data_IF_738949508335
#
_entry.id   IF_738949508335
#
_cell.length_a   1.000
_cell.length_b   1.000
_cell.length_c   1.000
_cell.angle_alpha   90.00
_cell.angle_beta   90.00
_cell.angle_gamma   90.00
#
_symmetry.space_group_name_H-M   'P 1'
#
loop_
_entity.id
_entity.type
_entity.pdbx_description
1 polymer ?
#
# COMPACT_ATOMS: atom_id res chain seq x y z
N UNK A 1 -7.61 -9.54 2.01
CA UNK A 1 -7.93 -10.51 1.31
C UNK A 1 -6.65 -11.62 1.19
N UNK A 2 -6.71 -12.73 1.79
CA UNK A 2 -5.39 -13.61 2.47
C UNK A 2 -4.45 -14.08 1.22
N UNK A 3 -5.20 -13.57 0.24
CA UNK A 3 -4.17 -14.09 -1.35
C UNK A 3 -2.96 -12.80 -1.72
N UNK A 4 -3.49 -11.41 -0.89
CA UNK A 4 -2.53 -10.26 -1.31
C UNK A 4 -1.55 -10.58 -0.66
N UNK A 5 -1.71 -11.13 0.91
CA UNK A 5 -0.70 -11.25 2.05
C UNK A 5 0.23 -12.08 1.94
N UNK A 6 -0.11 -13.27 0.81
CA UNK A 6 0.26 -14.74 1.19
C UNK A 6 1.86 -14.33 -0.30
N UNK A 7 1.33 -13.28 -1.52
CA UNK A 7 1.75 -13.00 -2.16
C UNK A 7 3.17 -11.70 -2.03
N UNK A 8 2.84 -11.40 -0.91
CA UNK A 8 3.20 -9.71 -0.35
C UNK A 8 4.63 -10.30 0.22
N UNK A 9 4.24 -11.89 1.21
CA UNK A 9 5.16 -12.92 2.34
C UNK A 9 5.98 -13.55 1.14
N UNK A 10 6.21 -13.70 -0.24
CA UNK A 10 6.74 -14.05 -0.87
C UNK A 10 7.52 -13.11 -1.84
N UNK A 11 7.27 -12.08 -1.39
CA UNK A 11 7.95 -10.61 -2.48
C UNK A 11 7.51 -10.94 -3.58
N UNK A 12 6.65 -11.54 -3.76
CA UNK A 12 5.85 -11.44 -5.39
C UNK A 12 5.06 -10.27 -5.71
N UNK A 13 5.82 -8.72 -5.10
CA UNK A 13 5.35 -7.46 -5.19
C UNK A 13 4.49 -7.20 -6.25
N UNK A 14 4.89 -7.35 -7.33
CA UNK A 14 4.03 -6.76 -8.81
C UNK A 14 2.46 -7.29 -8.50
N UNK A 15 2.81 -8.83 -8.59
CA UNK A 15 1.46 -9.67 -8.53
C UNK A 15 0.48 -9.13 -7.08
N UNK A 16 0.72 -8.68 -6.20
CA UNK A 16 0.10 -8.08 -5.14
C UNK A 16 -0.57 -6.88 -6.05
N UNK A 17 0.14 -5.95 -6.23
CA UNK A 17 -0.36 -4.61 -7.33
C UNK A 17 -1.28 -4.81 -8.28
N UNK A 18 -1.25 -5.89 -8.99
CA UNK A 18 -2.15 -6.38 -10.27
C UNK A 18 -3.28 -6.59 -9.60
N UNK A 19 -2.90 -7.70 -8.33
CA UNK A 19 -4.84 -8.44 -7.78
C UNK A 19 -5.28 -7.26 -7.35
N UNK A 20 -4.29 -6.14 -6.74
CA UNK A 20 -5.14 -4.70 -5.36
C UNK A 20 -5.66 -4.26 -6.87
N UNK A 21 -5.40 -3.40 -8.35
CA UNK A 21 -6.16 -3.40 -9.00
C UNK A 21 -7.32 -4.21 -9.39
N UNK A 22 -7.40 -5.52 -9.41
CA UNK A 22 -8.69 -5.66 -10.04
C UNK A 22 -9.99 -6.07 -8.85
N UNK A 23 -9.13 -5.78 -8.12
CA UNK A 23 -10.39 -5.84 -7.03
C UNK A 23 -11.03 -4.62 -6.50
N UNK A 24 -12.77 -4.89 -6.77
CA UNK A 24 -13.70 -4.39 -6.68
C UNK A 24 -13.86 -3.84 -5.36
N UNK A 25 -14.06 -4.49 -4.23
CA UNK A 25 -13.98 -4.20 -2.76
C UNK A 25 -12.15 -3.73 -2.42
N UNK A 26 -11.84 -2.63 -1.60
CA UNK A 26 -10.55 -2.93 -1.09
C UNK A 26 -10.86 -2.68 0.54
N UNK A 27 -10.43 -3.76 1.61
CA UNK A 27 -10.98 -3.31 2.55
C UNK A 27 -8.91 -2.43 3.45
N UNK A 28 -8.66 -2.46 4.63
CA UNK A 28 -7.50 -1.74 5.12
C UNK A 28 -6.85 -2.32 4.97
N UNK A 29 -6.96 -3.82 5.29
CA UNK A 29 -5.93 -4.81 4.55
C UNK A 29 -5.17 -4.87 3.38
N UNK A 30 -6.08 -4.68 2.61
CA UNK A 30 -5.93 -4.43 1.20
C UNK A 30 -4.77 -3.38 0.90
N UNK A 31 -5.22 -2.05 1.61
CA UNK A 31 -4.58 -1.37 1.28
C UNK A 31 -3.02 -1.21 2.28
N UNK A 32 -2.99 -1.68 3.53
CA UNK A 32 -1.66 -1.97 3.99
C UNK A 32 -0.77 -2.96 3.04
N UNK A 33 -1.14 -4.00 2.58
CA UNK A 33 -1.08 -4.93 1.56
C UNK A 33 0.16 -4.32 0.71
N UNK A 34 -0.62 -3.89 -0.36
CA UNK A 34 0.11 -3.12 -1.44
C UNK A 34 0.63 -1.91 -1.08
N UNK A 35 0.77 -1.46 0.06
CA UNK A 35 1.45 -0.23 -0.27
C UNK A 35 2.93 -0.67 0.97
N UNK A 36 2.79 -1.88 1.39
CA UNK A 36 4.13 -2.86 1.82
C UNK A 36 4.64 -3.39 0.79
N UNK A 37 4.02 -3.36 -0.61
CA UNK A 37 4.15 -4.11 -1.65
C UNK A 37 4.95 -3.22 -2.92
N UNK A 38 4.90 -1.95 -2.91
CA UNK A 38 5.23 -0.58 -3.54
C UNK A 38 6.61 -0.34 -2.51
N UNK A 39 6.50 -0.51 -1.41
CA UNK A 39 7.61 0.25 -0.38
C UNK A 39 8.71 -1.20 -0.63
N UNK A 40 8.40 -2.59 -0.62
CA UNK A 40 9.67 -3.24 -1.29
C UNK A 40 10.34 -2.82 -2.67
N UNK A 41 8.84 -2.32 -3.69
CA UNK A 41 9.32 -1.98 -5.17
C UNK A 41 10.21 -0.45 -5.15
N UNK A 42 10.10 0.11 -4.17
CA UNK A 42 10.24 1.33 -3.86
C UNK A 42 9.65 2.40 -5.06
N UNK A 43 8.40 1.92 -5.13
CA UNK A 43 7.23 2.46 -6.16
C UNK A 43 6.53 3.58 -5.42
N UNK A 44 7.17 5.08 -5.04
CA UNK A 44 6.72 5.84 -3.92
C UNK A 44 5.74 6.04 -4.95
N UNK A 45 5.86 6.86 -6.69
CA UNK A 45 4.64 6.97 -7.30
C UNK A 45 3.32 6.43 -7.18
N UNK A 46 3.60 5.03 -7.34
CA UNK A 46 2.01 4.02 -6.78
C UNK A 46 1.60 4.31 -5.74
N UNK A 47 2.76 4.31 -4.52
CA UNK A 47 2.19 4.25 -3.14
C UNK A 47 0.93 5.82 -2.70
N UNK A 48 2.06 6.90 -3.61
CA UNK A 48 1.04 8.26 -3.61
C UNK A 48 -0.08 8.36 -4.07
N UNK A 49 -0.42 7.18 -5.51
CA UNK A 49 -1.53 6.95 -5.87
C UNK A 49 -2.70 6.76 -4.81
N UNK A 50 -2.33 5.56 -4.51
CA UNK A 50 -2.75 4.43 -3.30
C UNK A 50 -2.89 5.47 -1.92
N UNK A 51 -2.57 6.22 -1.91
CA UNK A 51 -2.57 7.05 -0.76
C UNK A 51 -3.69 8.48 -0.89
N UNK A 52 -3.83 8.80 -1.98
CA UNK A 52 -4.92 9.13 -2.67
C UNK A 52 -6.32 8.50 -2.67
N UNK A 53 -6.22 7.55 -3.28
CA UNK A 53 -7.72 6.70 -2.73
C UNK A 53 -7.78 6.27 -1.65
N UNK A 54 -6.89 5.98 -1.00
CA UNK A 54 -7.29 6.00 0.97
C UNK A 54 -7.88 6.87 1.33
N UNK A 55 -7.53 8.13 1.27
CA UNK A 55 -7.75 9.39 1.64
C UNK A 55 -9.09 9.71 0.88
N UNK A 56 -9.40 8.78 0.18
CA UNK A 56 -11.06 9.33 -0.13
C UNK A 56 -11.76 8.89 0.10
N UNK A 57 -11.68 7.69 0.95
CA UNK A 57 -12.21 6.93 1.92
C UNK A 57 -13.10 6.31 3.19
N UNK A 58 -12.80 7.98 3.40
CA UNK A 58 -13.70 8.64 4.68
C UNK A 58 -12.99 7.60 5.47
N UNK A 59 -12.56 6.67 5.50
CA UNK A 59 -11.50 5.81 6.89
C UNK A 59 -10.30 7.02 7.27
N UNK A 60 -10.95 7.67 8.24
CA UNK A 60 -10.15 8.04 9.37
C UNK A 60 -9.20 7.56 10.02
N UNK A 61 -7.62 7.25 10.05
CA UNK A 61 -6.64 7.25 11.20
C UNK A 61 -6.45 5.63 11.10
N UNK A 62 -6.35 4.80 10.33
CA UNK A 62 -5.91 3.52 10.47
C UNK A 62 -4.81 3.23 10.41
N UNK A 63 -3.23 3.62 11.76
CA UNK A 63 -2.53 3.16 12.25
C UNK A 63 -1.57 1.97 11.38
N UNK A 64 -2.17 0.92 10.44
CA UNK A 64 -1.87 0.27 10.20
C UNK A 64 -1.44 0.58 8.43
N UNK A 65 -2.21 1.36 8.13
CA UNK A 65 -2.16 1.79 6.90
C UNK A 65 -1.39 3.14 6.22
N UNK A 66 -1.52 3.77 7.90
CA UNK A 66 -0.31 5.25 8.24
C UNK A 66 1.08 4.43 8.38
N UNK A 67 1.47 3.42 9.26
CA UNK A 67 2.63 2.90 9.21
C UNK A 67 3.27 2.28 8.00
N UNK A 68 2.65 1.37 7.00
CA UNK A 68 2.99 1.24 5.54
C UNK A 68 3.44 2.73 4.84
N UNK A 69 2.64 3.21 4.79
CA UNK A 69 2.58 4.84 4.43
C UNK A 69 4.31 5.03 4.71
N UNK A 70 4.93 5.30 5.69
CA UNK A 70 5.85 5.50 6.32
C UNK A 70 6.73 4.64 5.60
N UNK A 71 6.65 3.47 5.61
CA UNK A 71 7.54 2.55 5.20
C UNK A 71 7.63 2.67 3.78
N UNK A 72 6.87 3.06 2.75
CA UNK A 72 6.76 3.41 1.66
C UNK A 72 7.77 4.49 1.21
N UNK A 73 7.70 5.44 2.17
CA UNK A 73 8.38 6.95 2.07
C UNK A 73 9.31 7.60 2.23
N UNK A 74 9.57 6.34 3.61
CA UNK A 74 11.33 5.98 4.42
C UNK A 74 11.78 5.24 3.25
N UNK A 75 11.94 4.02 3.23
CA UNK A 75 12.69 3.30 1.72
C UNK A 75 12.74 3.81 0.67
N UNK A 76 12.09 5.06 0.02
CA UNK A 76 12.41 5.77 -0.97
C UNK A 76 12.86 6.91 -1.05
N UNK A 77 13.05 7.25 0.07
CA UNK A 77 13.87 8.57 0.95
C UNK A 77 12.83 9.84 0.44
N UNK A 78 11.85 9.78 0.68
CA UNK A 78 10.85 10.62 0.21
C UNK A 78 9.77 11.28 1.41
N UNK A 79 10.41 11.35 2.44
CA UNK A 79 9.78 10.94 3.93
C UNK A 79 9.03 12.17 3.98
N UNK A 80 9.36 13.17 3.79
CA UNK A 80 8.05 14.45 3.20
C UNK A 80 6.93 14.28 2.76
N UNK A 81 6.78 13.34 2.00
CA UNK A 81 5.16 12.87 1.31
C UNK A 81 4.33 12.56 2.17
N UNK A 82 5.09 12.12 3.53
CA UNK A 82 3.97 11.12 4.42
C UNK A 82 3.11 11.53 5.43
N UNK A 83 3.11 12.61 5.31
CA UNK A 83 2.24 13.73 6.21
C UNK A 83 0.89 13.81 5.43
#
# INVERSE_FOLDING_TARGET
SALLGGYCQNGEHEKVIELFREMEEKDLYCFGTVLKACAGLAAVRLGKEIHGQYVRRECRDNVIVESALVDVYGKSGCIDSAT
#
